data_IF_705960738036
#
_entry.id   IF_705960738036
#
_cell.length_a   1.000
_cell.length_b   1.000
_cell.length_c   1.000
_cell.angle_alpha   90.00
_cell.angle_beta   90.00
_cell.angle_gamma   90.00
#
_symmetry.space_group_name_H-M   'P 1'
#
loop_
_entity.id
_entity.type
_entity.pdbx_description
1 polymer ?
#
# COMPACT_ATOMS: atom_id res chain seq x y z
N UNK A 1 11.06 -19.94 0.53
CA UNK A 1 9.83 -19.97 1.38
C UNK A 1 9.45 -19.50 2.57
N UNK A 2 10.66 -19.24 3.44
CA UNK A 2 10.84 -18.25 4.86
C UNK A 2 10.66 -17.08 4.39
N UNK A 3 11.23 -16.08 3.30
CA UNK A 3 10.39 -14.71 3.07
C UNK A 3 8.96 -14.53 2.51
N UNK A 4 8.56 -15.28 1.28
CA UNK A 4 7.18 -15.57 1.24
C UNK A 4 6.59 -15.51 2.41
N UNK A 5 6.81 -16.58 3.62
CA UNK A 5 5.76 -16.54 4.37
C UNK A 5 6.10 -15.24 5.55
N UNK A 6 7.22 -14.44 5.41
CA UNK A 6 7.05 -13.53 6.48
C UNK A 6 6.21 -12.37 5.45
N UNK A 7 6.46 -12.46 4.33
CA UNK A 7 5.37 -10.93 3.34
C UNK A 7 4.06 -11.52 3.46
N UNK A 8 3.41 -13.13 3.43
CA UNK A 8 2.56 -13.00 3.77
C UNK A 8 1.61 -12.47 5.59
N UNK A 9 2.51 -12.89 6.41
CA UNK A 9 2.26 -12.39 7.75
C UNK A 9 2.80 -10.66 7.95
N UNK A 10 2.88 -10.12 7.12
CA UNK A 10 2.79 -8.80 6.61
C UNK A 10 1.46 -8.44 6.18
N UNK A 11 1.10 -8.93 5.21
CA UNK A 11 -0.27 -8.81 4.42
C UNK A 11 -0.29 -8.59 3.28
N UNK A 12 0.47 -9.27 2.69
CA UNK A 12 1.26 -8.96 1.34
C UNK A 12 -0.03 -10.13 0.44
N UNK A 13 -0.43 -9.77 -0.28
CA UNK A 13 -1.86 -10.33 -0.80
C UNK A 13 -1.50 -10.90 -2.45
N UNK A 14 -0.40 -11.11 -3.33
CA UNK A 14 0.27 -11.24 -3.85
C UNK A 14 1.70 -10.94 -4.00
N UNK A 15 2.25 -12.43 -4.34
CA UNK A 15 3.97 -12.39 -4.17
C UNK A 15 4.37 -12.66 -5.73
N UNK A 16 5.15 -11.79 -6.24
CA UNK A 16 6.03 -11.73 -7.23
C UNK A 16 7.75 -12.24 -7.53
N UNK A 17 7.79 -13.26 -8.13
CA UNK A 17 9.05 -14.07 -7.99
C UNK A 17 10.16 -13.53 -9.58
N UNK A 18 10.99 -13.56 -9.41
CA UNK A 18 12.13 -12.87 -10.37
C UNK A 18 12.17 -14.36 -11.06
N UNK A 19 12.23 -14.69 -12.27
CA UNK A 19 12.15 -16.04 -12.97
C UNK A 19 13.33 -16.01 -14.62
N UNK A 20 14.97 -15.39 -13.75
CA UNK A 20 16.16 -15.39 -14.86
C UNK A 20 16.31 -16.73 -15.99
N UNK A 21 16.22 -17.79 -15.00
CA UNK A 21 16.96 -18.93 -15.67
C UNK A 21 16.38 -19.97 -15.73
N UNK A 22 16.59 -21.10 -16.28
CA UNK A 22 15.78 -22.69 -16.07
C UNK A 22 15.86 -23.48 -14.79
N UNK A 23 16.91 -22.74 -13.56
CA UNK A 23 17.05 -23.44 -12.60
C UNK A 23 16.14 -22.92 -11.70
N UNK A 24 14.98 -21.89 -12.06
CA UNK A 24 14.16 -20.78 -11.44
C UNK A 24 13.22 -21.34 -11.36
N UNK A 25 12.80 -21.30 -13.22
CA UNK A 25 11.40 -22.26 -13.60
C UNK A 25 11.08 -23.66 -13.46
N UNK A 26 12.22 -24.38 -13.18
CA UNK A 26 12.28 -25.81 -12.67
C UNK A 26 11.79 -25.93 -11.02
N UNK A 27 11.86 -24.42 -10.45
CA UNK A 27 11.52 -24.30 -8.63
C UNK A 27 10.29 -23.88 -8.95
N UNK A 28 9.37 -23.54 -9.52
CA UNK A 28 8.29 -23.06 -9.35
C UNK A 28 7.30 -23.46 -9.05
N UNK A 29 7.08 -24.60 -9.61
CA UNK A 29 6.00 -25.61 -9.26
C UNK A 29 5.64 -26.03 -7.45
N UNK A 30 7.03 -26.10 -7.26
CA UNK A 30 7.52 -26.72 -5.54
C UNK A 30 6.76 -24.99 -5.20
N UNK A 31 7.26 -24.42 -5.40
CA UNK A 31 7.15 -22.92 -4.49
C UNK A 31 5.72 -22.67 -5.02
N UNK A 32 4.77 -22.89 -5.91
CA UNK A 32 3.28 -22.45 -6.65
C UNK A 32 2.31 -23.33 -4.89
N UNK A 33 3.10 -25.01 -4.94
CA UNK A 33 2.55 -25.74 -3.95
C UNK A 33 2.37 -25.06 -2.46
N UNK A 34 3.87 -24.59 -2.18
CA UNK A 34 4.29 -24.58 -1.13
C UNK A 34 3.72 -23.13 -0.39
N UNK A 35 3.21 -21.89 -1.43
CA UNK A 35 3.32 -20.69 -0.92
C UNK A 35 1.78 -20.42 -0.70
N UNK A 36 1.73 -19.54 0.44
CA UNK A 36 0.35 -19.38 0.75
C UNK A 36 -0.16 -18.49 0.52
N UNK A 37 0.37 -17.36 -0.68
CA UNK A 37 0.22 -16.83 -1.54
C UNK A 37 -0.24 -16.93 -3.33
N UNK A 38 -0.73 -16.56 -4.20
CA UNK A 38 -0.48 -16.28 -5.48
C UNK A 38 0.52 -15.74 -5.22
N UNK A 39 1.41 -16.83 -6.79
CA UNK A 39 2.74 -16.12 -6.97
C UNK A 39 2.16 -16.22 -8.59
N UNK A 40 2.95 -14.51 -8.90
CA UNK A 40 3.09 -14.45 -10.09
C UNK A 40 4.71 -14.53 -10.49
N UNK A 41 5.10 -15.12 -11.59
CA UNK A 41 6.31 -14.96 -12.36
C UNK A 41 6.96 -14.07 -13.05
N UNK A 42 8.28 -13.17 -12.92
CA UNK A 42 8.19 -11.97 -13.74
C UNK A 42 9.09 -12.86 -14.83
N UNK A 43 8.97 -12.62 -15.79
CA UNK A 43 9.66 -12.86 -17.26
C UNK A 43 10.28 -11.67 -18.14
N UNK A 44 11.53 -11.56 -17.55
CA UNK A 44 12.01 -10.09 -18.97
C UNK A 44 12.36 -10.50 -20.28
N UNK A 45 12.58 -11.71 -20.30
CA UNK A 45 13.36 -11.85 -22.30
C UNK A 45 13.24 -12.96 -22.92
N UNK A 46 12.63 -13.96 -22.18
CA UNK A 46 12.51 -15.70 -22.74
C UNK A 46 11.28 -16.32 -22.20
N UNK A 47 10.80 -16.08 -23.78
CA UNK A 47 9.60 -17.05 -23.84
C UNK A 47 8.83 -18.25 -23.35
N UNK A 48 10.21 -19.24 -23.84
CA UNK A 48 10.07 -20.46 -23.38
C UNK A 48 9.77 -20.52 -21.36
N UNK A 49 10.49 -19.69 -20.58
CA UNK A 49 11.08 -19.39 -19.27
C UNK A 49 9.46 -19.11 -18.44
N UNK A 50 8.44 -18.34 -19.67
CA UNK A 50 6.96 -17.75 -19.54
C UNK A 50 6.24 -19.17 -19.95
N UNK A 51 6.33 -20.13 -20.96
CA UNK A 51 6.00 -21.30 -20.81
C UNK A 51 5.99 -22.29 -19.69
N UNK A 52 6.92 -22.41 -19.36
CA UNK A 52 7.41 -23.06 -17.86
C UNK A 52 6.81 -22.55 -16.56
N UNK A 53 6.82 -21.57 -16.27
CA UNK A 53 6.01 -21.05 -15.55
C UNK A 53 4.31 -21.45 -15.43
N UNK A 54 3.91 -20.84 -16.62
CA UNK A 54 2.31 -21.21 -17.01
C UNK A 54 2.51 -23.24 -16.60
N UNK A 55 2.81 -23.75 -16.88
CA UNK A 55 2.89 -24.98 -16.88
C UNK A 55 3.24 -25.63 -15.54
N UNK A 56 4.12 -24.79 -14.81
CA UNK A 56 4.51 -24.65 -13.31
C UNK A 56 3.21 -23.96 -12.46
N UNK A 57 1.83 -24.15 -13.26
CA UNK A 57 0.68 -23.43 -12.21
C UNK A 57 0.85 -22.02 -11.85
N UNK A 58 1.79 -21.01 -12.04
CA UNK A 58 1.62 -19.26 -11.56
C UNK A 58 0.60 -19.03 -11.16
N UNK A 59 -0.03 -17.79 -10.52
CA UNK A 59 -1.23 -17.76 -10.73
C UNK A 59 -1.10 -16.31 -11.50
N UNK A 60 0.05 -15.93 -12.26
CA UNK A 60 -0.11 -15.09 -13.40
C UNK A 60 1.34 -14.85 -13.83
N UNK A 61 1.36 -14.23 -15.27
CA UNK A 61 3.22 -13.76 -15.53
C UNK A 61 2.83 -12.52 -15.93
N UNK A 62 3.89 -11.93 -15.93
CA UNK A 62 4.41 -10.90 -15.82
C UNK A 62 5.41 -10.84 -16.90
N UNK A 63 5.10 -10.20 -18.06
CA UNK A 63 6.20 -9.82 -19.31
C UNK A 63 6.15 -8.37 -19.92
N UNK A 64 6.74 -7.91 -20.77
CA UNK A 64 7.04 -6.85 -21.71
C UNK A 64 6.73 -8.12 -22.96
N UNK A 65 5.81 -8.15 -23.56
CA UNK A 65 5.72 -8.51 -25.22
C UNK A 65 6.68 -8.01 -26.70
N UNK A 66 7.27 -6.62 -25.84
CA UNK A 66 8.45 -6.11 -26.64
C UNK A 66 9.67 -6.66 -26.49
N UNK A 67 10.12 -7.38 -25.37
CA UNK A 67 11.51 -8.05 -24.85
C UNK A 67 11.30 -9.63 -24.96
N UNK A 68 9.73 -10.32 -25.02
CA UNK A 68 10.04 -11.59 -25.24
C UNK A 68 10.53 -12.69 -26.53
N UNK A 69 11.03 -11.92 -27.35
CA UNK A 69 11.41 -12.44 -28.78
C UNK A 69 10.50 -12.29 -30.00
N UNK A 70 9.44 -11.47 -29.85
CA UNK A 70 8.57 -10.51 -31.03
C UNK A 70 7.31 -11.37 -30.95
N UNK A 71 6.49 -11.11 -31.94
CA UNK A 71 4.97 -10.89 -31.62
C UNK A 71 4.68 -12.24 -32.53
N UNK A 72 5.66 -13.34 -32.57
CA UNK A 72 5.33 -15.04 -32.16
C UNK A 72 5.56 -15.24 -31.32
N UNK A 73 6.24 -15.26 -30.56
CA UNK A 73 6.95 -15.45 -29.26
C UNK A 73 5.89 -15.46 -28.32
N UNK A 74 5.73 -14.10 -27.99
CA UNK A 74 4.18 -13.27 -27.40
C UNK A 74 2.63 -14.06 -27.53
N UNK A 75 2.63 -14.32 -28.93
CA UNK A 75 1.26 -15.30 -29.44
C UNK A 75 1.45 -16.80 -28.71
N UNK A 76 2.50 -17.07 -28.64
CA UNK A 76 2.64 -18.44 -27.73
C UNK A 76 2.77 -18.25 -27.07
N UNK A 77 3.01 -17.69 -25.81
CA UNK A 77 2.57 -17.56 -24.88
C UNK A 77 1.55 -17.07 -24.14
N UNK A 78 0.95 -15.69 -24.85
CA UNK A 78 -0.50 -15.92 -25.18
C UNK A 78 -1.64 -16.65 -25.31
N UNK A 79 -1.37 -18.22 -26.04
CA UNK A 79 -2.26 -19.01 -26.43
C UNK A 79 -1.89 -20.01 -25.19
N UNK A 80 -0.59 -20.13 -24.61
CA UNK A 80 -0.55 -21.47 -23.45
C UNK A 80 -1.18 -20.41 -22.18
N UNK A 81 -1.15 -19.09 -21.68
CA UNK A 81 -2.08 -18.48 -20.76
C UNK A 81 -3.25 -18.74 -21.19
N UNK A 82 -4.05 -18.17 -22.22
CA UNK A 82 -5.61 -18.43 -22.36
C UNK A 82 -6.24 -19.80 -22.12
N UNK A 83 -5.17 -21.02 -22.99
CA UNK A 83 -5.89 -22.48 -22.77
C UNK A 83 -5.99 -22.49 -20.83
N UNK A 84 -4.88 -22.27 -19.99
CA UNK A 84 -4.99 -22.25 -18.55
C UNK A 84 -5.85 -21.19 -18.02
N UNK A 85 -5.85 -20.12 -18.58
CA UNK A 85 -7.28 -19.15 -17.72
C UNK A 85 -5.67 -18.61 -16.87
N UNK A 86 -4.69 -18.40 -17.02
CA UNK A 86 -3.45 -17.33 -16.43
C UNK A 86 -3.78 -15.87 -17.29
N UNK A 87 -3.99 -15.47 -15.41
CA UNK A 87 -4.10 -13.50 -16.66
C UNK A 87 -2.30 -13.09 -16.58
N UNK A 88 -1.89 -11.63 -17.06
CA UNK A 88 -1.01 -11.45 -17.48
C UNK A 88 -0.95 -10.12 -17.04
N UNK A 89 0.28 -9.31 -16.32
CA UNK A 89 0.68 -8.29 -16.30
C UNK A 89 1.67 -7.78 -17.11
N UNK A 90 1.20 -6.91 -18.31
CA UNK A 90 2.10 -6.25 -19.20
C UNK A 90 2.71 -4.90 -18.81
N UNK A 91 3.44 -4.00 -19.32
CA UNK A 91 3.79 -2.52 -19.17
C UNK A 91 4.87 -1.87 -19.43
N UNK A 92 4.51 -0.81 -19.53
CA UNK A 92 6.00 -0.14 -19.62
C UNK A 92 7.08 0.28 -18.50
N UNK A 93 7.77 0.82 -18.87
CA UNK A 93 8.43 1.36 -17.95
C UNK A 93 9.92 2.30 -18.74
N UNK A 94 10.25 3.51 -17.65
CA UNK A 94 10.85 4.74 -18.60
C UNK A 94 12.35 3.90 -18.53
N UNK A 95 12.78 3.19 -18.03
CA UNK A 95 14.17 2.52 -18.28
C UNK A 95 14.43 1.94 -19.20
N UNK A 96 13.19 1.30 -19.76
CA UNK A 96 13.07 -0.02 -21.02
C UNK A 96 12.78 0.53 -21.71
N UNK A 97 12.80 1.68 -22.72
CA UNK A 97 11.45 2.07 -23.69
C UNK A 97 12.14 1.30 -24.79
N UNK A 98 11.31 1.14 -25.64
CA UNK A 98 11.74 0.82 -27.29
C UNK A 98 12.46 1.90 -28.21
N UNK A 99 13.41 1.35 -28.91
CA UNK A 99 13.96 2.35 -29.56
C UNK A 99 13.17 3.64 -30.18
N UNK A 100 12.07 2.95 -31.36
CA UNK A 100 11.21 3.84 -31.67
C UNK A 100 10.47 4.97 -30.93
N UNK A 101 10.71 4.54 -30.05
CA UNK A 101 9.54 5.34 -28.50
C UNK A 101 10.94 6.68 -28.29
N UNK A 102 11.91 6.12 -27.90
CA UNK A 102 13.05 7.03 -27.32
C UNK A 102 13.04 8.75 -27.96
N UNK A 103 12.74 8.87 -29.55
CA UNK A 103 12.16 10.49 -29.64
C UNK A 103 11.38 11.38 -29.02
N UNK A 104 10.19 10.30 -28.84
CA UNK A 104 9.03 10.90 -27.69
C UNK A 104 9.25 10.89 -26.54
N UNK A 105 9.69 9.92 -25.81
CA UNK A 105 10.38 9.98 -24.78
C UNK A 105 11.15 11.01 -24.28
N UNK A 106 12.03 11.73 -24.91
CA UNK A 106 12.74 12.81 -24.62
C UNK A 106 12.26 14.27 -25.12
N UNK A 107 10.69 14.41 -25.26
CA UNK A 107 10.06 15.33 -25.67
C UNK A 107 8.84 14.93 -24.30
N UNK A 108 8.54 14.10 -24.00
CA UNK A 108 7.57 13.55 -23.27
C UNK A 108 7.75 12.42 -22.54
N UNK A 109 7.91 11.48 -21.54
CA UNK A 109 8.32 10.50 -21.33
C UNK A 109 6.94 9.88 -20.86
N UNK A 110 5.95 10.75 -20.03
CA UNK A 110 4.84 9.82 -20.04
C UNK A 110 3.92 9.47 -21.38
N UNK A 111 4.14 10.43 -22.17
CA UNK A 111 3.28 10.33 -23.08
C UNK A 111 4.03 8.84 -24.15
N UNK A 112 5.38 8.65 -24.07
CA UNK A 112 5.63 7.52 -24.21
C UNK A 112 5.87 6.04 -23.47
N UNK A 113 5.76 6.24 -22.49
CA UNK A 113 4.85 5.24 -21.64
C UNK A 113 3.35 4.79 -21.97
N UNK A 114 2.56 6.09 -22.39
CA UNK A 114 1.65 5.24 -22.46
C UNK A 114 1.14 5.08 -24.04
N UNK A 115 2.15 5.25 -24.95
CA UNK A 115 2.12 4.76 -26.44
C UNK A 115 2.38 3.29 -26.18
N UNK A 116 3.66 2.68 -25.17
CA UNK A 116 4.13 1.43 -25.46
C UNK A 116 3.33 1.05 -24.51
N UNK A 117 2.86 1.31 -23.77
CA UNK A 117 1.23 0.83 -23.19
C UNK A 117 0.49 0.30 -24.53
N UNK A 118 0.05 1.36 -24.94
CA UNK A 118 -1.05 0.87 -25.80
C UNK A 118 -0.98 0.03 -27.36
N UNK A 119 0.21 -0.12 -27.29
CA UNK A 119 0.89 -0.99 -28.28
C UNK A 119 0.77 -2.26 -27.85
N UNK A 120 1.37 -2.63 -26.37
CA UNK A 120 1.56 -4.04 -25.77
C UNK A 120 -0.46 -4.23 -25.57
N UNK A 121 -1.30 -3.58 -25.47
CA UNK A 121 -2.52 -3.71 -25.34
C UNK A 121 -3.39 -3.78 -27.11
N UNK A 122 -2.84 -3.44 -27.68
CA UNK A 122 -3.76 -3.57 -29.06
C UNK A 122 -3.04 -4.97 -29.05
N UNK A 123 -1.86 -5.12 -29.25
CA UNK A 123 -1.18 -6.58 -29.77
C UNK A 123 -2.01 -7.80 -28.91
N UNK A 124 -2.39 -7.98 -27.30
CA UNK A 124 -2.98 -8.50 -26.60
C UNK A 124 -4.65 -8.65 -27.61
N UNK A 125 -4.84 -7.99 -27.50
CA UNK A 125 -6.71 -7.56 -28.33
C UNK A 125 -6.58 -8.39 -29.59
N UNK A 126 -5.54 -8.49 -30.60
CA UNK A 126 -5.37 -8.86 -31.61
C UNK A 126 -5.58 -10.55 -31.23
N UNK A 127 -4.73 -11.32 -30.59
CA UNK A 127 -4.74 -12.60 -30.18
C UNK A 127 -5.66 -12.67 -29.53
N UNK A 128 -7.11 -11.71 -29.22
CA UNK A 128 -8.32 -12.23 -28.79
C UNK A 128 -7.95 -12.55 -26.97
N UNK A 129 -6.89 -12.22 -26.86
CA UNK A 129 -6.59 -11.95 -24.92
C UNK A 129 -7.19 -10.89 -24.20
N UNK A 130 -7.84 -10.93 -23.21
CA UNK A 130 -8.36 -9.70 -22.45
C UNK A 130 -8.34 -9.65 -20.54
N UNK A 131 -7.69 -10.87 -20.75
CA UNK A 131 -7.46 -11.14 -19.32
C UNK A 131 -5.84 -10.76 -18.82
N UNK A 132 -5.70 -9.20 -18.33
CA UNK A 132 -4.40 -8.59 -18.45
C UNK A 132 -4.50 -7.38 -17.83
N UNK A 133 -3.23 -7.13 -17.11
CA UNK A 133 -3.46 -6.08 -15.91
C UNK A 133 -2.87 -4.99 -16.70
N UNK A 134 -2.33 -3.71 -16.23
CA UNK A 134 -0.90 -2.88 -17.00
C UNK A 134 -0.36 -2.22 -16.27
N UNK A 135 0.47 -1.83 -16.33
CA UNK A 135 1.55 -0.99 -15.33
C UNK A 135 2.39 0.06 -16.15
N UNK A 136 2.66 1.15 -15.89
CA UNK A 136 3.08 2.60 -16.80
C UNK A 136 3.90 3.40 -15.22
N UNK A 137 5.22 2.25 -15.43
CA UNK A 137 6.41 3.18 -14.43
C UNK A 137 7.58 3.81 -14.45
N UNK A 138 7.45 4.83 -13.86
CA UNK A 138 8.62 5.71 -14.02
C UNK A 138 9.36 5.77 -12.36
N UNK A 139 10.80 6.64 -12.46
CA UNK A 139 11.33 7.02 -10.86
C UNK A 139 10.34 8.40 -10.69
N UNK A 140 10.78 9.11 -11.91
CA UNK A 140 9.89 10.34 -11.56
C UNK A 140 8.16 10.54 -11.45
N UNK A 141 7.61 10.60 -9.97
CA UNK A 141 6.50 10.34 -9.74
C UNK A 141 5.42 11.73 -10.43
N UNK A 142 6.03 12.15 -10.57
CA UNK A 142 5.15 13.68 -11.81
C UNK A 142 4.86 12.68 -13.12
N UNK A 143 5.57 12.55 -13.94
CA UNK A 143 5.90 11.47 -14.51
C UNK A 143 5.00 10.04 -14.73
N UNK A 144 4.68 9.62 -13.38
CA UNK A 144 4.70 8.32 -13.66
C UNK A 144 3.04 9.17 -13.38
N UNK A 145 2.36 9.37 -12.15
CA UNK A 145 1.18 10.17 -12.33
C UNK A 145 0.46 10.47 -13.44
N UNK A 146 1.20 11.54 -14.32
CA UNK A 146 0.69 12.06 -15.73
C UNK A 146 -0.02 10.76 -16.45
N UNK A 147 1.13 9.57 -16.70
CA UNK A 147 1.01 8.49 -17.40
C UNK A 147 -0.08 7.58 -16.69
N UNK A 148 -0.09 7.72 -15.76
CA UNK A 148 -1.56 7.26 -15.43
C UNK A 148 -2.73 7.44 -15.31
N UNK A 149 -2.98 8.62 -15.26
CA UNK A 149 -4.22 9.89 -15.69
C UNK A 149 -4.36 9.45 -17.12
N UNK A 150 -3.62 9.78 -17.79
CA UNK A 150 -3.78 9.46 -19.56
C UNK A 150 -3.89 8.47 -20.03
N UNK A 151 -3.32 7.08 -19.72
CA UNK A 151 -3.64 5.80 -19.86
C UNK A 151 -5.11 5.28 -18.89
N UNK A 152 -5.76 5.94 -17.87
CA UNK A 152 -6.84 5.44 -17.45
C UNK A 152 -7.97 5.75 -18.11
N UNK A 153 -7.54 7.25 -18.85
CA UNK A 153 -8.79 7.77 -19.83
C UNK A 153 -9.35 6.56 -21.22
N UNK A 154 -7.90 6.05 -21.80
CA UNK A 154 -7.77 5.40 -22.93
C UNK A 154 -8.35 3.79 -22.83
N UNK A 155 -8.21 3.00 -21.57
CA UNK A 155 -8.35 1.75 -21.44
C UNK A 155 -9.11 1.12 -20.41
N UNK A 156 -9.89 0.17 -20.72
CA UNK A 156 -10.90 -0.13 -19.41
C UNK A 156 -10.51 -1.40 -19.00
N UNK A 157 -8.47 -1.66 -18.97
CA UNK A 157 -7.81 -2.33 -18.64
C UNK A 157 -7.88 -2.10 -16.61
N UNK A 158 -7.66 -3.12 -15.56
CA UNK A 158 -6.82 -2.68 -14.38
C UNK A 158 -6.02 -2.40 -14.57
N UNK A 159 -5.21 -1.07 -13.57
CA UNK A 159 -3.84 -0.14 -13.52
C UNK A 159 -2.97 -1.09 -12.35
N UNK A 160 -2.26 -1.67 -12.42
CA UNK A 160 -1.14 -2.24 -11.29
C UNK A 160 -0.09 -0.57 -11.35
N UNK A 161 -0.30 -0.06 -9.86
CA UNK A 161 0.38 1.08 -9.71
C UNK A 161 1.73 1.01 -8.97
N UNK A 162 2.61 1.88 -9.42
CA UNK A 162 3.87 1.51 -8.54
C UNK A 162 4.70 2.80 -9.03
N UNK A 163 5.61 3.12 -8.03
CA UNK A 163 7.15 4.08 -8.71
C UNK A 163 8.04 2.99 -8.36
N UNK A 164 8.75 3.05 -9.81
CA UNK A 164 9.88 2.71 -9.76
C UNK A 164 11.24 2.85 -9.42
N UNK A 165 12.11 2.25 -8.32
CA UNK A 165 13.72 3.00 -7.88
C UNK A 165 13.44 3.68 -6.98
N UNK A 166 12.49 3.55 -5.79
CA UNK A 166 11.98 5.15 -5.06
C UNK A 166 13.02 5.65 -4.31
N UNK A 167 13.96 4.70 -4.23
CA UNK A 167 15.01 4.71 -3.46
C UNK A 167 14.77 3.75 -1.68
N UNK A 168 15.73 4.62 -0.80
CA UNK A 168 15.73 4.06 0.47
C UNK A 168 14.73 3.99 1.18
N UNK A 169 14.32 3.53 2.39
CA UNK A 169 12.90 3.37 3.15
C UNK A 169 12.51 4.84 3.36
N UNK A 170 13.05 5.64 3.69
CA UNK A 170 12.31 7.33 4.01
C UNK A 170 12.29 7.78 2.66
N UNK A 171 12.71 8.01 1.84
CA UNK A 171 12.86 8.97 0.54
C UNK A 171 11.86 8.04 -0.05
N UNK A 172 11.79 6.91 -0.33
CA UNK A 172 11.05 6.11 -1.25
C UNK A 172 9.55 6.05 -0.51
N UNK A 173 9.45 5.99 0.36
CA UNK A 173 7.97 5.53 0.89
C UNK A 173 7.02 6.89 0.68
N UNK A 174 8.17 8.18 0.76
CA UNK A 174 7.31 9.49 0.40
C UNK A 174 6.88 9.73 -0.80
N UNK A 175 8.00 8.81 -1.92
CA UNK A 175 7.78 9.28 -3.32
C UNK A 175 6.93 8.52 -3.26
N UNK A 176 6.71 7.22 -3.02
CA UNK A 176 5.56 6.19 -2.96
C UNK A 176 4.43 6.88 -2.21
N UNK A 177 3.90 7.35 -1.21
CA UNK A 177 3.24 7.93 -1.05
C UNK A 177 2.35 9.05 -1.77
N UNK A 178 3.61 9.56 -2.15
CA UNK A 178 2.80 11.14 -3.08
C UNK A 178 2.38 10.12 -4.40
N UNK A 179 3.08 9.27 -4.73
CA UNK A 179 2.33 8.95 -6.40
C UNK A 179 1.69 7.91 -6.61
N UNK A 180 1.15 6.82 -5.30
CA UNK A 180 0.34 5.93 -5.10
C UNK A 180 -0.82 6.89 -4.83
N UNK A 181 -1.23 7.60 -3.68
CA UNK A 181 -1.77 8.61 -3.06
C UNK A 181 -2.68 9.48 -3.84
N UNK A 182 -1.76 10.23 -4.85
CA UNK A 182 -2.66 10.86 -5.68
C UNK A 182 -3.46 10.26 -7.01
N UNK A 183 -3.05 8.83 -7.52
CA UNK A 183 -3.61 8.31 -8.30
C UNK A 183 -4.77 7.66 -7.54
N UNK A 184 -4.58 6.85 -6.47
CA UNK A 184 -5.84 6.00 -5.52
C UNK A 184 -7.22 7.50 -5.24
N UNK A 185 -6.52 8.50 -5.00
CA UNK A 185 -7.38 10.03 -4.80
C UNK A 185 -8.24 9.82 -5.76
N UNK A 186 -7.90 9.94 -6.76
CA UNK A 186 -8.56 9.90 -8.38
C UNK A 186 -9.34 8.67 -9.00
N UNK A 187 -9.39 7.91 -7.71
CA UNK A 187 -10.27 6.53 -8.22
C UNK A 187 -8.93 5.46 -9.52
N UNK A 188 -7.97 5.52 -9.43
CA UNK A 188 -7.47 5.27 -10.21
C UNK A 188 -6.04 4.34 -9.72
N UNK A 189 -5.94 2.58 -10.09
CA UNK A 189 -5.70 1.50 -9.55
C UNK A 189 -6.26 0.81 -9.14
N UNK A 190 -5.61 -0.66 -9.35
CA UNK A 190 -6.49 -1.99 -9.01
C UNK A 190 -5.69 -2.68 -7.76
N UNK A 191 -4.04 -2.90 -8.51
CA UNK A 191 -3.20 -3.47 -7.51
C UNK A 191 -1.93 -2.41 -7.25
N UNK A 192 -1.43 -2.38 -6.29
CA UNK A 192 -0.14 -1.48 -5.83
C UNK A 192 1.14 -2.48 -5.55
N UNK A 193 2.32 -1.56 -5.80
CA UNK A 193 3.31 -2.02 -5.74
C UNK A 193 4.38 -0.83 -4.97
N UNK A 194 4.74 -0.96 -3.37
CA UNK A 194 5.97 -0.13 -3.41
C UNK A 194 7.37 -0.71 -3.58
N UNK A 195 8.48 0.27 -3.53
CA UNK A 195 9.61 -0.36 -4.50
C UNK A 195 10.65 0.12 -3.53
N UNK A 196 10.95 -0.42 -2.43
CA UNK A 196 12.27 0.02 -1.51
C UNK A 196 13.65 -0.92 -1.89
N UNK A 197 14.87 0.27 -1.36
CA UNK A 197 16.20 -0.43 -1.24
C UNK A 197 15.88 -1.09 0.36
N UNK A 198 15.22 -2.15 0.65
CA UNK A 198 15.25 -2.60 1.84
C UNK A 198 14.52 -3.88 1.80
N UNK A 199 14.58 -4.71 2.76
CA UNK A 199 13.72 -6.10 2.95
C UNK A 199 12.25 -5.99 2.42
N UNK A 200 11.98 -6.84 1.46
CA UNK A 200 10.48 -6.65 0.46
C UNK A 200 9.62 -6.11 2.31
N UNK A 201 9.73 -7.06 2.99
CA UNK A 201 8.53 -7.11 4.44
C UNK A 201 8.10 -5.40 4.36
N UNK A 202 9.67 -4.47 4.23
CA UNK A 202 8.97 -2.89 4.51
C UNK A 202 7.89 -1.90 3.41
N UNK A 203 8.16 -2.90 2.39
CA UNK A 203 7.40 -2.29 1.27
C UNK A 203 5.94 -3.22 1.27
N UNK A 204 5.91 -3.86 2.01
CA UNK A 204 4.13 -3.99 2.30
C UNK A 204 3.81 -3.44 3.36
N UNK A 205 4.64 -3.19 4.52
CA UNK A 205 4.19 -2.48 5.20
C UNK A 205 3.95 -0.92 5.24
N UNK A 206 4.57 -0.38 4.35
CA UNK A 206 4.21 0.89 3.38
C UNK A 206 3.71 1.11 2.95
N UNK A 207 2.99 0.12 2.00
CA UNK A 207 1.80 -0.01 0.80
C UNK A 207 0.42 0.33 1.74
N UNK A 208 0.37 -0.60 3.09
CA UNK A 208 -0.56 -0.84 4.35
C UNK A 208 -0.82 0.73 4.71
N UNK A 209 0.24 1.34 5.39
CA UNK A 209 0.09 2.63 5.77
C UNK A 209 -0.53 3.69 4.66
N UNK A 210 -0.06 3.31 3.35
CA UNK A 210 -0.51 4.09 2.12
C UNK A 210 -2.10 4.46 2.03
N UNK A 211 -2.32 2.73 2.20
CA UNK A 211 -3.82 2.48 1.93
C UNK A 211 -5.19 2.83 2.93
N UNK A 212 -4.42 2.89 3.96
CA UNK A 212 -4.85 3.13 5.46
C UNK A 212 -4.83 4.63 5.94
N UNK A 213 -4.09 5.29 5.38
CA UNK A 213 -4.07 6.99 5.77
C UNK A 213 -4.67 7.44 4.64
N UNK A 214 -5.64 6.60 3.31
CA UNK A 214 -6.35 7.08 2.38
C UNK A 214 -7.69 6.28 2.54
N UNK A 215 -8.18 5.66 3.79
CA UNK A 215 -8.98 5.09 4.38
C UNK A 215 -9.70 4.11 3.05
N UNK A 216 -8.86 4.02 2.78
CA UNK A 216 -9.43 2.60 1.62
C UNK A 216 -9.44 1.10 2.12
N UNK A 217 -8.65 0.80 2.82
CA UNK A 217 -8.42 -0.49 3.37
C UNK A 217 -7.88 -0.29 5.46
N UNK A 218 -8.17 -1.28 5.63
CA UNK A 218 -8.27 -0.88 6.92
C UNK A 218 -7.35 -2.77 7.59
N UNK A 219 -6.25 -2.69 8.35
CA UNK A 219 -5.40 -3.70 9.22
C UNK A 219 -4.61 -3.07 9.92
N UNK A 220 -4.35 -3.84 10.94
CA UNK A 220 -3.93 -3.36 12.24
C UNK A 220 -4.34 -1.90 13.01
N UNK A 221 -4.45 -1.70 14.03
CA UNK A 221 -4.29 0.04 14.15
C UNK A 221 -3.53 0.84 13.29
N UNK A 222 -4.67 2.13 14.07
CA UNK A 222 -3.94 3.27 13.91
C UNK A 222 -3.63 4.07 14.39
N UNK A 223 -2.48 4.84 14.92
CA UNK A 223 -2.00 5.88 15.68
C UNK A 223 -2.21 7.29 15.05
N UNK A 224 -2.65 8.49 16.11
CA UNK A 224 -2.98 9.40 16.40
C UNK A 224 -1.97 9.56 16.83
N UNK A 225 -1.18 10.63 17.13
CA UNK A 225 0.09 11.05 17.94
C UNK A 225 0.14 12.89 17.66
N UNK A 226 0.26 13.88 18.96
CA UNK A 226 -0.04 14.75 19.00
C UNK A 226 1.79 15.64 18.77
N UNK A 227 2.25 16.36 18.04
CA UNK A 227 3.52 16.72 17.65
C UNK A 227 3.81 17.59 19.62
N UNK A 228 5.04 17.05 19.25
CA UNK A 228 5.97 17.75 20.65
C UNK A 228 5.86 19.45 20.22
N UNK A 229 5.29 19.31 21.87
CA UNK A 229 5.24 21.19 21.57
C UNK A 229 5.31 21.66 22.93
N UNK A 230 5.38 22.60 23.49
CA UNK A 230 5.67 23.21 24.72
C UNK A 230 4.84 22.99 25.51
N UNK A 231 3.60 22.83 25.82
CA UNK A 231 3.07 22.03 26.51
C UNK A 231 2.92 20.52 26.53
N UNK A 232 4.21 19.69 26.39
CA UNK A 232 4.65 18.43 26.32
C UNK A 232 4.88 18.33 27.38
N UNK A 233 4.43 17.22 28.60
CA UNK A 233 4.84 17.22 29.85
C UNK A 233 5.35 15.75 30.05
N UNK A 234 5.08 14.93 29.18
CA UNK A 234 5.47 13.43 29.38
C UNK A 234 6.51 12.97 28.31
N UNK A 235 7.20 13.95 27.42
CA UNK A 235 7.93 13.36 26.10
C UNK A 235 7.21 12.61 25.45
N UNK A 236 6.10 13.41 24.30
CA UNK A 236 5.27 12.81 24.05
C UNK A 236 5.85 11.66 22.72
N UNK A 237 7.00 11.84 22.26
CA UNK A 237 7.83 10.95 21.26
C UNK A 237 7.98 10.06 21.83
N UNK A 238 8.86 9.50 22.81
CA UNK A 238 9.12 8.45 23.48
C UNK A 238 7.80 7.69 23.64
N UNK A 239 7.06 8.03 24.10
CA UNK A 239 5.48 7.67 23.93
C UNK A 239 4.52 6.86 23.00
N UNK A 240 4.87 7.68 21.97
CA UNK A 240 4.04 7.36 20.96
C UNK A 240 4.85 6.41 19.84
N UNK A 241 6.69 6.16 20.50
CA UNK A 241 7.26 5.08 19.67
C UNK A 241 7.26 4.03 20.57
N UNK A 242 7.32 3.99 21.88
CA UNK A 242 6.47 2.56 22.85
C UNK A 242 5.41 2.14 22.17
N UNK A 243 4.22 3.19 21.94
CA UNK A 243 2.91 2.62 21.89
C UNK A 243 2.70 2.39 20.51
N UNK A 244 3.47 2.99 19.17
CA UNK A 244 3.77 1.97 18.40
C UNK A 244 4.04 1.23 17.94
N UNK A 245 5.37 1.11 18.88
CA UNK A 245 6.16 -0.56 18.82
C UNK A 245 5.39 -1.86 18.67
N UNK A 246 4.49 -1.46 20.31
CA UNK A 246 3.51 -2.74 20.69
C UNK A 246 2.59 -2.72 19.78
N UNK A 247 1.84 -1.80 19.29
CA UNK A 247 0.96 -2.05 18.09
C UNK A 247 0.91 -2.82 17.14
N UNK A 248 2.12 -3.02 16.96
CA UNK A 248 2.61 -3.28 15.66
C UNK A 248 1.94 -4.76 15.75
N UNK A 249 2.07 -5.81 17.00
CA UNK A 249 1.88 -7.34 17.39
C UNK A 249 0.07 -6.79 17.51
N UNK A 250 -0.59 -6.33 17.06
CA UNK A 250 -2.22 -6.33 17.12
C UNK A 250 -2.58 -6.07 15.50
N UNK A 251 -3.38 -7.34 15.05
CA UNK A 251 -3.99 -7.75 13.86
C UNK A 251 -5.10 -6.47 13.49
N UNK A 252 -6.40 -6.36 14.92
CA UNK A 252 -7.20 -5.62 14.65
C UNK A 252 -7.40 -4.42 14.17
N UNK A 253 -7.78 -3.95 13.87
CA UNK A 253 -8.18 -2.61 13.50
C UNK A 253 -8.87 -1.57 14.38
N UNK A 254 -8.52 -0.58 15.16
CA UNK A 254 -8.90 0.71 15.31
C UNK A 254 -7.85 1.62 15.88
N UNK A 255 -8.55 2.76 16.52
CA UNK A 255 -7.30 3.99 16.34
C UNK A 255 -7.23 4.08 18.00
N UNK A 256 -5.86 4.27 17.96
CA UNK A 256 -5.28 5.16 19.22
C UNK A 256 -4.49 6.34 18.96
N UNK A 257 -4.66 7.43 20.22
CA UNK A 257 -4.04 8.57 19.98
C UNK A 257 -3.58 8.66 21.26
N UNK A 258 -2.16 9.05 21.08
CA UNK A 258 -0.98 9.52 21.84
C UNK A 258 -0.94 11.32 21.82
N UNK A 259 -1.25 11.55 22.94
CA UNK A 259 -1.34 13.10 23.52
C UNK A 259 -0.52 13.15 24.34
N UNK A 260 0.28 14.64 24.75
CA UNK A 260 1.48 14.69 25.27
C UNK A 260 0.72 15.72 26.61
N UNK A 261 -0.35 16.29 26.72
CA UNK A 261 -0.83 17.21 27.45
C UNK A 261 -2.23 17.24 27.84
N UNK A 262 -2.75 17.13 29.12
CA UNK A 262 -4.15 17.29 29.04
C UNK A 262 -5.06 17.83 28.88
N UNK A 263 -4.74 19.23 27.78
CA UNK A 263 -5.59 20.27 27.39
C UNK A 263 -6.15 20.27 26.16
N UNK A 264 -5.48 19.19 24.94
CA UNK A 264 -6.01 18.50 23.45
C UNK A 264 -6.46 17.23 23.76
N UNK A 265 -5.91 16.52 24.85
CA UNK A 265 -6.37 15.19 25.41
C UNK A 265 -7.78 14.57 25.07
N UNK A 266 -8.48 15.35 25.38
CA UNK A 266 -9.92 15.01 25.37
C UNK A 266 -10.74 14.91 24.00
N UNK A 267 -9.73 16.55 23.60
CA UNK A 267 -10.51 16.38 22.09
C UNK A 267 -10.04 15.29 20.82
N UNK A 268 -8.40 15.39 20.90
CA UNK A 268 -8.17 14.48 19.95
C UNK A 268 -8.25 13.00 20.44
N UNK A 269 -8.04 12.82 21.64
CA UNK A 269 -8.27 11.39 22.00
C UNK A 269 -9.61 10.74 22.11
N UNK A 270 -10.65 11.54 22.32
CA UNK A 270 -11.90 11.46 22.11
C UNK A 270 -12.91 11.03 20.93
N UNK A 271 -12.24 11.28 19.93
CA UNK A 271 -12.34 10.75 18.53
C UNK A 271 -11.90 9.00 17.69
N UNK A 272 -10.79 8.73 18.87
CA UNK A 272 -10.30 7.33 18.66
C UNK A 272 -10.99 6.40 19.79
N UNK A 273 -10.67 5.66 19.11
CA UNK A 273 -10.90 3.95 20.17
C UNK A 273 -10.45 3.66 21.44
N UNK A 274 -9.40 4.39 21.42
CA UNK A 274 -8.29 4.35 23.12
C UNK A 274 -6.98 5.56 22.68
N UNK A 275 -6.72 5.97 23.76
CA UNK A 275 -5.82 6.99 24.14
C UNK A 275 -5.72 7.19 25.57
N UNK A 276 -4.54 7.62 25.33
CA UNK A 276 -3.79 8.15 26.54
C UNK A 276 -3.19 9.80 26.51
N UNK A 277 -3.70 10.96 27.46
CA UNK A 277 -3.04 12.16 27.43
C UNK A 277 -2.22 12.21 28.50
N UNK A 278 -0.80 12.82 28.21
CA UNK A 278 0.00 12.41 29.61
C UNK A 278 -0.41 14.22 30.31
N UNK A 279 0.21 13.85 31.59
CA UNK A 279 0.53 14.93 32.58
C UNK A 279 1.78 14.51 32.94
N UNK A 280 1.97 16.19 33.84
CA UNK A 280 3.75 15.65 34.56
C UNK A 280 4.04 14.14 35.66
N UNK A 281 3.05 14.25 36.30
CA UNK A 281 2.79 12.97 37.08
C UNK A 281 1.94 12.02 36.63
N UNK A 282 0.87 12.36 36.39
CA UNK A 282 -0.35 11.60 35.92
C UNK A 282 -1.38 12.13 34.81
N UNK A 283 -1.62 10.82 33.66
CA UNK A 283 -2.34 11.19 32.68
C UNK A 283 -3.50 10.26 32.33
N UNK A 284 -4.09 10.33 31.66
CA UNK A 284 -5.80 9.80 31.47
C UNK A 284 -5.53 8.93 30.48
N UNK A 285 -6.31 7.53 30.64
CA UNK A 285 -6.68 6.26 29.55
C UNK A 285 -8.26 6.73 29.23
N UNK A 286 -8.45 6.44 28.27
CA UNK A 286 -9.11 7.13 27.20
C UNK A 286 -9.74 5.92 26.52
N UNK A 287 -11.04 5.63 26.57
CA UNK A 287 -11.93 4.59 25.79
C UNK A 287 -13.34 5.23 24.79
N UNK A 288 -13.30 5.00 23.96
CA UNK A 288 -14.85 5.20 23.14
C UNK A 288 -15.22 6.85 23.42
N UNK A 289 -13.96 7.58 23.52
CA UNK A 289 -14.85 9.19 23.97
C UNK A 289 -14.94 9.26 25.24
N UNK A 290 -14.82 8.39 26.41
CA UNK A 290 -15.04 8.79 27.66
C UNK A 290 -13.64 8.46 28.11
N UNK A 291 -12.86 9.51 29.23
CA UNK A 291 -12.26 9.23 30.68
C UNK A 291 -12.50 7.86 31.35
N UNK A 292 -11.79 6.85 30.74
CA UNK A 292 -11.48 5.67 32.13
C UNK A 292 -11.32 5.65 33.35
N UNK A 293 -9.62 6.24 33.75
CA UNK A 293 -9.22 6.20 34.54
C UNK A 293 -7.78 7.22 34.63
N UNK A 294 -7.47 7.96 35.46
CA UNK A 294 -6.53 8.51 36.09
C UNK A 294 -5.53 7.59 36.49
N UNK A 295 -4.28 7.36 36.11
CA UNK A 295 -3.35 6.50 36.24
C UNK A 295 -1.88 7.40 36.32
N UNK A 296 -0.44 6.87 36.58
CA UNK A 296 0.51 7.63 37.21
C UNK A 296 0.80 7.83 35.55
N UNK A 297 1.92 8.57 35.09
CA UNK A 297 2.93 8.55 34.32
C UNK A 297 3.38 7.32 33.43
N UNK A 298 4.15 6.92 34.42
CA UNK A 298 5.22 5.77 34.29
C UNK A 298 4.24 4.30 34.10
N UNK A 299 2.98 4.20 34.11
CA UNK A 299 2.39 3.50 33.92
C UNK A 299 1.21 3.26 32.82
N UNK A 300 1.07 4.78 32.09
CA UNK A 300 0.05 4.73 31.42
C UNK A 300 0.02 4.06 29.99
N UNK A 301 1.26 3.75 29.97
CA UNK A 301 1.21 2.54 28.38
C UNK A 301 0.56 1.36 28.77
N UNK A 302 1.31 0.87 30.40
CA UNK A 302 0.50 -0.57 30.48
C UNK A 302 -1.17 -0.65 30.44
N UNK A 303 -1.73 0.82 30.94
CA UNK A 303 -3.14 0.53 31.30
C UNK A 303 -3.82 0.79 30.45
N UNK A 304 -2.90 1.93 29.15
CA UNK A 304 -3.77 1.53 27.65
C UNK A 304 -3.86 0.33 26.97
N UNK A 305 -3.14 -0.58 27.27
CA UNK A 305 -3.25 -1.52 26.58
C UNK A 305 -3.50 -3.13 27.65
N UNK A 306 -4.21 -2.81 28.48
CA UNK A 306 -5.12 -3.82 29.52
C UNK A 306 -6.44 -2.75 29.25
N UNK A 307 -6.98 -1.99 28.83
CA UNK A 307 -7.62 -1.99 27.62
C UNK A 307 -8.31 -2.55 26.65
N UNK A 308 -7.08 -1.98 25.70
CA UNK A 308 -7.24 -2.68 24.27
C UNK A 308 -7.51 -4.36 24.33
N UNK A 309 -6.76 -4.99 25.32
CA UNK A 309 -6.70 -6.50 25.69
C UNK A 309 -7.78 -6.78 26.01
N UNK A 310 -8.70 -5.70 26.97
CA UNK A 310 -9.96 -6.37 27.66
C UNK A 310 -10.82 -6.49 26.82
N UNK A 311 -10.79 -5.56 25.91
CA UNK A 311 -12.17 -5.16 24.55
C UNK A 311 -11.57 -6.11 23.93
N UNK A 312 -10.38 -6.36 23.20
CA UNK A 312 -10.38 -7.60 22.33
C UNK A 312 -10.89 -9.25 23.11
N UNK A 313 -10.55 -9.23 24.22
CA UNK A 313 -10.79 -10.17 25.09
C UNK A 313 -12.45 -10.60 25.10
N UNK A 314 -13.40 -9.30 25.69
CA UNK A 314 -14.48 -9.20 24.87
C UNK A 314 -15.49 -9.15 23.48
N UNK A 315 -14.09 -9.41 22.63
CA UNK A 315 -15.02 -9.28 21.22
C UNK A 315 -15.48 -8.33 20.52
N UNK A 316 -14.86 -6.78 21.27
CA UNK A 316 -14.38 -6.08 20.10
C UNK A 316 -15.40 -5.41 19.91
N UNK A 317 -16.20 -5.06 21.07
CA UNK A 317 -17.98 -4.49 21.22
C UNK A 317 -17.44 -2.73 20.98
N UNK A 318 -18.23 -2.02 19.59
CA UNK A 318 -18.11 -0.88 19.89
C UNK A 318 -18.91 -0.69 20.46
N UNK A 319 -18.84 0.47 21.50
CA UNK A 319 -20.09 0.96 21.81
C UNK A 319 -20.67 2.15 20.73
N UNK A 320 -22.31 2.36 20.86
CA UNK A 320 -22.44 3.54 19.86
C UNK A 320 -21.83 5.10 20.04
N UNK A 321 -20.91 5.32 19.15
CA UNK A 321 -20.08 6.54 18.65
C UNK A 321 -21.44 7.74 19.66
N UNK A 322 -21.32 8.02 20.67
CA UNK A 322 -21.84 9.84 20.82
C UNK A 322 -21.15 10.53 20.34
N UNK A 323 -21.81 11.02 19.05
CA UNK A 323 -21.30 12.26 18.23
C UNK A 323 -20.91 13.62 19.35
N UNK A 324 -19.83 13.43 20.03
CA UNK A 324 -19.25 14.64 20.39
C UNK A 324 -20.13 15.88 19.69
N UNK A 325 -20.46 16.78 20.47
CA UNK A 325 -20.89 18.20 20.08
C UNK A 325 -19.56 18.41 19.28
N UNK A 326 -20.30 19.40 18.21
CA UNK A 326 -19.46 19.85 16.77
C UNK A 326 -17.77 20.35 17.69
N UNK A 327 -16.82 19.79 16.52
CA UNK A 327 -15.21 20.86 17.22
C UNK A 327 -15.47 22.13 17.58
N UNK A 328 -14.66 22.52 18.77
CA UNK A 328 -15.19 24.18 19.23
C UNK A 328 -14.74 24.96 17.61
N UNK A 329 -13.89 24.87 16.90
CA UNK A 329 -13.80 25.54 15.52
C UNK A 329 -14.52 25.66 14.95
N UNK A 330 -15.36 24.94 14.80
CA UNK A 330 -16.99 24.68 14.06
C UNK A 330 -17.45 25.56 14.58
N UNK A 331 -18.41 25.74 16.35
CA UNK A 331 -19.08 26.49 16.85
C UNK A 331 -18.61 27.60 16.47
N UNK A 332 -17.50 28.02 16.66
CA UNK A 332 -16.59 29.50 17.10
C UNK A 332 -17.11 29.98 15.46
N UNK A 333 -17.09 29.39 14.04
CA UNK A 333 -17.60 29.71 13.15
C UNK A 333 -18.51 29.88 12.59
N UNK A 334 -19.70 29.01 13.19
CA UNK A 334 -21.18 29.13 13.46
C UNK A 334 -21.47 30.76 14.15
N UNK A 335 -20.81 30.62 14.90
CA UNK A 335 -21.08 31.55 16.66
C UNK A 335 -20.87 33.30 14.85
N UNK A 336 -19.46 32.95 14.57
CA UNK A 336 -19.46 34.43 13.67
C UNK A 336 -20.18 34.45 12.70
N UNK A 337 -20.71 33.49 12.26
CA UNK A 337 -22.21 33.95 11.40
C UNK A 337 -23.55 34.11 11.27
N UNK A 338 -23.70 34.44 12.86
CA UNK A 338 -24.56 35.46 13.82
C UNK A 338 -25.05 36.80 13.27
N UNK A 339 -25.77 37.31 12.52
CA UNK A 339 -26.24 38.66 12.47
C UNK A 339 -26.40 39.28 13.51
N UNK A 340 -26.25 40.51 14.34
CA UNK A 340 -25.88 40.87 15.04
C UNK A 340 -27.69 41.34 15.31
#
# INVERSE_FOLDING_TARGET
MAQIGALASAGCEIVRVAVPKNEDAAALSKLVYLSPLPVVADIHFNASLALKAIDAGVAAVRINPGNIGGPEKTAEVVRAAKAKGIPMRIGANSGSLPEHLKPLAQRDTAQALVQEALEQVELLERLDYRDFKISVKSSSVPTMIRAYRMLSEKVPYPLHLGVTEAGTPFAGSIKSAVGLGSLLMDGIGDTVRVSLTADPVEEVKVAWEILKALGLRERGPVMIACPSCGRDNVGVHLLAEEVEERLRDYPQAFEVAVMGCAVNGPGEAGDADFGIAGGRETGFVYAHGRVLKKAPSAVLVDELFREIDAWIEGGMVRPKRVKLAKPAAVLMAEAAQRPA
#
